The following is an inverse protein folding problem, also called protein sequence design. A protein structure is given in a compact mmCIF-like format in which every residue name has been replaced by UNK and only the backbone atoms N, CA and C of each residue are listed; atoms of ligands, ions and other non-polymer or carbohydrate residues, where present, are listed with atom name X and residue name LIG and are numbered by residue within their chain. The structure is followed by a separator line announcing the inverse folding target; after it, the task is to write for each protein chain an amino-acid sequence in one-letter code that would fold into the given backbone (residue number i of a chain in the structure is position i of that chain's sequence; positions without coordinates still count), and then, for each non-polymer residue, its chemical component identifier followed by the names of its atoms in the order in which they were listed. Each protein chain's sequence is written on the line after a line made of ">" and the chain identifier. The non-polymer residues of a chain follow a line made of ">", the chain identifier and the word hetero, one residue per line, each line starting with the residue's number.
data_IF_882314175748
#
_entry.id   IF_882314175748
#
_cell.length_a   1.000
_cell.length_b   1.000
_cell.length_c   1.000
_cell.angle_alpha   90.00
_cell.angle_beta   90.00
_cell.angle_gamma   90.00
#
_symmetry.space_group_name_H-M   'P 1'
#
loop_
_entity.id
_entity.type
_entity.pdbx_description
1 polymer ?
#
# COMPACT_ATOMS: atom_id res chain seq x y z
N UNK A 1 59.96 -43.32 -49.41
CA UNK A 1 58.85 -43.69 -48.28
C UNK A 1 59.02 -42.87 -48.08
N UNK A 2 57.48 -41.72 -47.88
CA UNK A 2 57.02 -40.17 -47.90
C UNK A 2 56.16 -40.61 -45.97
N UNK A 3 57.04 -40.41 -45.04
CA UNK A 3 56.08 -40.21 -43.79
C UNK A 3 55.41 -38.82 -43.76
N UNK A 4 54.11 -39.33 -44.06
CA UNK A 4 52.90 -37.91 -43.36
C UNK A 4 52.88 -37.91 -42.28
N UNK A 5 53.44 -36.80 -40.71
CA UNK A 5 52.33 -36.93 -39.56
C UNK A 5 51.01 -36.16 -39.54
N UNK A 6 50.62 -36.53 -39.21
CA UNK A 6 49.06 -36.39 -38.54
C UNK A 6 49.12 -35.45 -37.53
N UNK A 7 48.92 -34.46 -36.98
CA UNK A 7 49.06 -33.01 -36.05
C UNK A 7 47.20 -33.28 -35.70
N UNK A 8 47.34 -34.24 -34.79
CA UNK A 8 46.02 -34.19 -33.71
C UNK A 8 45.95 -32.95 -32.73
N UNK A 9 45.06 -31.53 -33.76
CA UNK A 9 44.82 -30.77 -33.12
C UNK A 9 43.63 -30.80 -32.14
N UNK A 10 43.71 -31.42 -30.82
CA UNK A 10 43.33 -31.66 -29.80
C UNK A 10 42.16 -30.05 -29.19
N UNK A 11 41.05 -29.59 -29.93
CA UNK A 11 40.06 -28.90 -29.57
C UNK A 11 39.67 -28.91 -28.06
N UNK A 12 40.72 -28.71 -27.15
CA UNK A 12 39.65 -28.38 -25.78
C UNK A 12 38.58 -27.66 -25.59
N UNK A 13 37.36 -28.55 -25.82
CA UNK A 13 36.32 -27.40 -25.33
C UNK A 13 36.34 -27.55 -23.71
N UNK A 14 36.83 -26.33 -23.86
CA UNK A 14 36.55 -25.82 -22.13
C UNK A 14 35.01 -25.17 -22.48
N UNK A 15 33.79 -26.00 -21.64
CA UNK A 15 32.72 -25.13 -21.56
C UNK A 15 32.85 -23.80 -20.83
N UNK A 16 32.76 -22.59 -21.39
CA UNK A 16 32.42 -21.60 -20.70
C UNK A 16 31.30 -21.63 -20.03
N UNK A 17 31.45 -21.97 -18.76
CA UNK A 17 30.36 -21.29 -17.42
C UNK A 17 30.68 -20.28 -17.35
N UNK A 18 29.46 -19.54 -18.70
CA UNK A 18 29.26 -18.14 -18.11
C UNK A 18 28.47 -17.88 -16.65
N UNK A 19 29.39 -17.63 -15.76
CA UNK A 19 28.73 -17.78 -14.59
C UNK A 19 27.63 -16.41 -14.46
N UNK A 20 26.73 -17.22 -14.32
CA UNK A 20 25.31 -16.54 -14.50
C UNK A 20 24.92 -15.04 -13.46
N UNK A 21 25.35 -13.94 -13.99
CA UNK A 21 25.16 -12.66 -13.57
C UNK A 21 24.21 -12.61 -12.56
N UNK A 22 24.22 -12.66 -11.11
CA UNK A 22 23.44 -12.36 -10.38
C UNK A 22 22.45 -12.01 -10.47
N UNK A 23 21.02 -11.73 -10.75
CA UNK A 23 19.96 -11.02 -11.17
C UNK A 23 19.48 -9.80 -9.66
N UNK A 24 19.46 -8.65 -9.61
CA UNK A 24 18.97 -7.75 -8.45
C UNK A 24 17.38 -7.41 -8.53
N UNK A 25 16.85 -7.99 -7.45
CA UNK A 25 15.51 -7.23 -6.51
C UNK A 25 15.62 -6.28 -5.42
N UNK A 26 14.98 -5.33 -6.27
CA UNK A 26 14.37 -4.43 -4.89
C UNK A 26 13.38 -4.01 -5.08
N UNK A 27 13.14 -4.55 -3.54
CA UNK A 27 11.24 -4.09 -2.75
C UNK A 27 11.33 -2.94 -2.35
N UNK A 28 10.30 -1.81 -3.00
CA UNK A 28 10.30 -0.74 -2.04
C UNK A 28 9.10 -0.55 -1.86
N UNK A 29 9.13 -0.85 -0.44
CA UNK A 29 8.05 -0.86 0.67
C UNK A 29 7.40 1.05 1.35
N UNK A 30 6.38 1.53 0.73
CA UNK A 30 5.70 2.62 1.29
C UNK A 30 5.89 2.53 2.90
N UNK A 31 5.39 1.47 3.32
CA UNK A 31 5.26 1.57 4.73
C UNK A 31 6.43 1.28 5.08
N UNK A 32 6.00 1.13 6.82
CA UNK A 32 6.79 0.11 7.87
C UNK A 32 7.29 -0.81 7.97
N UNK A 33 8.54 -1.54 8.40
CA UNK A 33 8.55 -3.00 8.96
C UNK A 33 7.10 -3.95 9.80
N UNK A 34 6.96 -2.73 10.67
CA UNK A 34 5.98 -3.28 11.28
C UNK A 34 4.53 -3.46 11.16
N UNK A 35 4.14 -2.79 9.60
CA UNK A 35 2.51 -2.80 8.80
C UNK A 35 2.31 -4.24 8.98
N UNK A 36 1.41 -4.90 9.54
CA UNK A 36 1.28 -6.49 8.85
C UNK A 36 0.96 -6.68 7.87
N UNK A 37 0.35 -6.15 7.03
CA UNK A 37 0.22 -6.55 5.43
C UNK A 37 1.39 -6.68 4.94
N UNK A 38 2.46 -6.12 5.33
CA UNK A 38 3.61 -5.84 4.93
C UNK A 38 4.58 -6.75 5.69
N UNK A 39 4.18 -7.54 6.82
CA UNK A 39 5.02 -8.78 7.21
C UNK A 39 4.30 -9.77 6.80
N UNK A 40 3.37 -9.71 6.16
CA UNK A 40 2.90 -11.19 5.73
C UNK A 40 2.86 -11.43 3.95
N UNK A 41 2.90 -10.44 3.48
CA UNK A 41 3.30 -10.52 2.07
C UNK A 41 4.55 -10.39 1.48
N UNK A 42 5.28 -9.24 2.17
CA UNK A 42 6.93 -9.09 1.91
C UNK A 42 7.58 -10.24 2.57
N UNK A 43 7.15 -11.18 3.68
CA UNK A 43 7.95 -12.11 4.13
C UNK A 43 7.52 -13.27 3.39
N UNK A 44 6.80 -13.50 2.33
CA UNK A 44 6.68 -14.57 1.11
C UNK A 44 7.81 -13.94 0.55
N UNK A 45 7.28 -12.81 -0.17
CA UNK A 45 8.17 -12.51 -1.18
C UNK A 45 10.09 -12.74 -1.06
N UNK A 46 10.32 -12.79 -0.08
CA UNK A 46 11.47 -12.68 0.90
C UNK A 46 12.18 -14.03 0.45
N UNK A 47 11.11 -14.64 1.18
CA UNK A 47 11.15 -16.45 0.84
C UNK A 47 11.35 -16.83 -0.63
N UNK A 48 10.52 -16.73 -1.43
CA UNK A 48 10.67 -17.14 -2.29
C UNK A 48 11.65 -16.24 -3.19
N UNK A 49 12.44 -15.11 -3.11
CA UNK A 49 13.44 -14.56 -3.77
C UNK A 49 14.90 -15.22 -3.22
N UNK A 50 15.14 -15.69 -1.52
CA UNK A 50 15.99 -16.27 -1.13
C UNK A 50 16.05 -18.13 -1.55
N UNK A 51 14.87 -18.54 -2.37
CA UNK A 51 14.71 -20.01 -2.71
C UNK A 51 15.21 -20.21 -4.01
N UNK A 52 15.44 -18.67 -4.84
CA UNK A 52 15.68 -18.48 -6.25
C UNK A 52 16.79 -18.02 -6.73
N UNK A 53 17.17 -19.37 -7.18
CA UNK A 53 18.97 -19.50 -7.80
C UNK A 53 19.07 -18.13 -8.40
N UNK A 54 20.71 -17.58 -8.25
CA UNK A 54 20.92 -16.43 -8.81
C UNK A 54 20.35 -15.10 -8.69
N UNK A 55 19.58 -14.91 -7.80
CA UNK A 55 18.14 -13.76 -7.52
C UNK A 55 19.40 -13.06 -6.04
N UNK A 56 19.54 -12.34 -6.21
CA UNK A 56 19.71 -11.82 -4.78
C UNK A 56 18.81 -10.30 -4.68
N UNK A 57 18.57 -9.86 -3.98
CA UNK A 57 17.47 -9.27 -3.07
C UNK A 57 17.43 -7.98 -2.43
N UNK A 58 17.55 -6.72 -2.48
CA UNK A 58 17.45 -5.89 -1.44
C UNK A 58 15.84 -5.15 -0.99
N UNK A 59 15.67 -4.46 0.16
CA UNK A 59 14.28 -3.87 0.83
C UNK A 59 14.42 -2.70 1.62
N UNK A 60 13.94 -2.25 1.10
CA UNK A 60 13.64 -0.41 1.43
C UNK A 60 12.38 -0.46 1.77
N UNK A 61 12.33 0.26 3.15
CA UNK A 61 11.03 0.62 4.02
C UNK A 61 11.10 2.58 3.73
N UNK A 62 10.55 3.02 2.96
CA UNK A 62 9.95 4.31 2.92
C UNK A 62 9.38 4.98 4.42
N UNK A 63 8.61 4.31 5.39
CA UNK A 63 7.90 4.64 6.18
C UNK A 63 6.65 5.96 5.66
N UNK A 64 6.30 5.73 4.97
CA UNK A 64 5.20 6.81 4.41
C UNK A 64 4.58 8.04 5.53
N UNK A 65 4.61 6.84 6.89
CA UNK A 65 3.12 7.93 7.56
C UNK A 65 4.46 9.37 8.53
N UNK A 66 5.53 8.86 8.19
CA UNK A 66 6.66 9.71 8.42
C UNK A 66 6.65 10.76 7.82
N UNK A 67 6.38 10.32 6.20
CA UNK A 67 6.93 11.55 5.55
C UNK A 67 5.73 12.60 5.69
N UNK A 68 5.98 13.64 5.66
CA UNK A 68 4.67 15.07 6.08
C UNK A 68 5.15 16.00 5.42
N UNK A 69 6.35 16.06 4.50
CA UNK A 69 6.73 17.24 4.04
C UNK A 69 7.78 16.78 2.37
N UNK A 70 7.46 18.17 1.52
CA UNK A 70 8.07 17.18 0.23
C UNK A 70 9.54 17.02 0.32
N UNK A 71 9.90 17.95 1.52
CA UNK A 71 11.60 17.49 1.53
C UNK A 71 11.77 16.32 2.48
N UNK A 72 11.38 16.25 3.37
CA UNK A 72 11.19 14.38 3.90
C UNK A 72 11.24 13.81 2.68
N UNK A 73 10.24 13.77 1.85
CA UNK A 73 9.86 12.49 0.75
C UNK A 73 11.38 12.90 -0.15
N UNK A 74 11.55 14.56 -0.89
CA UNK A 74 13.02 14.41 -1.80
C UNK A 74 14.21 13.74 -0.79
N UNK A 75 14.28 13.83 0.38
CA UNK A 75 15.33 13.18 1.16
C UNK A 75 15.75 11.98 1.24
N UNK A 76 13.80 11.14 1.39
CA UNK A 76 14.11 9.68 1.07
C UNK A 76 14.19 9.23 -0.30
N UNK A 77 13.46 9.98 -0.91
CA UNK A 77 13.70 9.45 -2.29
C UNK A 77 15.35 9.61 -2.60
N UNK A 78 15.83 10.47 -2.65
CA UNK A 78 17.53 11.08 -2.81
C UNK A 78 18.48 9.88 -2.17
N UNK A 79 18.31 9.38 -0.89
CA UNK A 79 18.94 8.47 -0.29
C UNK A 79 18.59 7.05 -1.36
N UNK A 80 17.24 6.57 -1.37
CA UNK A 80 17.38 5.29 -2.40
C UNK A 80 17.66 5.63 -3.51
N UNK A 81 18.12 6.65 -4.52
CA UNK A 81 18.82 6.02 -5.29
C UNK A 81 20.39 6.33 -5.31
N UNK A 82 20.81 7.28 -4.31
CA UNK A 82 21.87 7.08 -4.15
C UNK A 82 22.80 5.58 -3.64
N UNK A 83 21.88 5.26 -2.80
CA UNK A 83 22.33 3.75 -2.43
C UNK A 83 22.14 2.85 -3.49
N UNK A 84 21.33 3.03 -4.35
CA UNK A 84 21.59 1.75 -5.69
C UNK A 84 22.19 2.90 -6.97
N UNK A 85 22.94 3.71 -7.11
CA UNK A 85 23.73 4.64 -8.28
C UNK A 85 24.78 3.37 -8.97
N UNK A 86 24.82 2.98 -8.22
CA UNK A 86 26.26 1.68 -8.54
C UNK A 86 25.91 0.36 -8.95
N UNK A 87 24.63 0.01 -8.34
CA UNK A 87 24.01 -1.30 -8.09
C UNK A 87 22.60 -1.50 -8.31
N UNK A 88 22.31 -0.75 -9.52
CA UNK A 88 20.83 -1.04 -10.24
C UNK A 88 20.22 -2.41 -10.17
N UNK A 89 19.00 -2.40 -9.52
CA UNK A 89 18.03 -3.21 -9.92
C UNK A 89 17.87 -3.84 -11.00
N UNK A 90 17.77 -5.07 -11.59
CA UNK A 90 17.42 -5.93 -13.02
C UNK A 90 15.47 -5.75 -12.55
N UNK A 91 14.88 -6.12 -11.67
CA UNK A 91 13.87 -6.06 -11.08
C UNK A 91 13.66 -5.38 -9.52
N UNK A 92 11.85 -5.01 -9.77
CA UNK A 92 11.50 -3.83 -8.54
C UNK A 92 9.87 -4.57 -8.52
N UNK A 93 9.82 -4.11 -7.20
CA UNK A 93 8.59 -4.87 -6.72
C UNK A 93 8.45 -3.18 -5.88
N UNK A 94 7.43 -2.74 -6.19
CA UNK A 94 6.84 -1.00 -5.81
C UNK A 94 5.44 -1.74 -4.70
N UNK A 95 5.46 -1.64 -3.26
CA UNK A 95 4.55 -1.74 -2.28
C UNK A 95 3.71 -0.75 -2.28
N UNK A 96 2.69 -0.16 -2.33
CA UNK A 96 1.80 0.89 -2.14
C UNK A 96 2.42 2.18 -2.81
N UNK A 97 1.39 2.99 -2.61
CA UNK A 97 1.53 4.35 -3.75
C UNK A 97 2.61 5.22 -3.90
N UNK A 98 3.20 5.27 -2.25
CA UNK A 98 4.34 6.37 -2.35
C UNK A 98 5.43 5.56 -3.07
N UNK A 99 6.05 4.18 -3.19
CA UNK A 99 6.88 3.42 -3.71
C UNK A 99 6.55 3.37 -5.30
N UNK A 100 5.33 3.60 -5.80
CA UNK A 100 4.87 3.79 -7.14
C UNK A 100 5.21 5.42 -7.41
N UNK A 101 5.26 5.92 -6.71
CA UNK A 101 5.57 7.48 -6.97
C UNK A 101 6.88 7.71 -7.75
N UNK A 102 7.68 6.79 -6.98
CA UNK A 102 9.39 6.61 -7.37
C UNK A 102 9.48 6.69 -9.44
N UNK A 103 8.41 6.50 -9.40
CA UNK A 103 8.22 5.50 -11.30
C UNK A 103 8.76 6.61 -12.26
N UNK A 104 8.77 7.58 -12.33
CA UNK A 104 9.43 8.52 -13.06
C UNK A 104 10.59 8.70 -12.94
N UNK A 105 11.75 8.89 -11.62
CA UNK A 105 13.14 8.37 -11.11
C UNK A 105 13.97 7.80 -11.90
N UNK A 106 12.87 6.04 -11.41
CA UNK A 106 13.21 5.09 -11.80
C UNK A 106 13.48 4.65 -13.17
N UNK A 107 12.40 5.34 -14.11
CA UNK A 107 13.03 5.25 -15.22
C UNK A 107 13.49 6.02 -15.98
N UNK A 108 14.07 7.70 -15.76
CA UNK A 108 15.10 8.47 -15.78
C UNK A 108 16.31 7.77 -15.37
N UNK A 109 16.78 7.33 -13.85
CA UNK A 109 18.15 7.04 -13.65
C UNK A 109 18.43 5.51 -13.56
N UNK A 110 17.42 4.83 -13.98
CA UNK A 110 17.80 3.12 -14.06
C UNK A 110 17.61 2.67 -15.53
N UNK A 111 16.32 3.53 -15.88
CA UNK A 111 15.96 2.95 -17.14
C UNK A 111 14.68 2.64 -17.54
N UNK A 112 14.38 1.53 -18.13
CA UNK A 112 12.87 0.76 -18.43
C UNK A 112 13.15 -0.79 -17.22
N UNK A 113 13.55 -0.53 -16.41
CA UNK A 113 13.10 -1.62 -14.90
C UNK A 113 12.01 -2.16 -15.51
N UNK A 114 11.59 -4.00 -15.45
CA UNK A 114 10.28 -4.00 -15.08
C UNK A 114 9.89 -3.97 -13.34
N UNK A 115 8.65 -3.32 -13.20
CA UNK A 115 8.40 -3.07 -12.02
C UNK A 115 6.85 -4.10 -11.74
N UNK A 116 7.00 -4.74 -10.61
CA UNK A 116 5.58 -4.74 -10.28
C UNK A 116 4.78 -3.84 -9.33
N UNK A 117 3.87 -3.56 -9.78
CA UNK A 117 3.09 -2.54 -8.55
C UNK A 117 1.85 -3.47 -7.34
N UNK A 118 2.12 -2.95 -6.31
CA UNK A 118 1.41 -3.99 -5.25
C UNK A 118 0.31 -2.86 -4.91
N UNK A 119 -0.96 -2.92 -4.63
CA UNK A 119 -1.34 -2.06 -3.43
C UNK A 119 -2.23 -1.21 -4.57
N UNK A 120 -2.26 -0.99 -5.69
CA UNK A 120 -2.73 -0.14 -6.62
C UNK A 120 -4.63 -0.51 -6.50
N UNK A 121 -5.09 0.53 -6.28
CA UNK A 121 -6.52 0.79 -6.70
C UNK A 121 -6.57 1.64 -8.65
N UNK A 122 -7.26 0.86 -8.91
CA UNK A 122 -7.37 1.32 -10.53
C UNK A 122 -7.17 3.09 -10.98
N UNK A 123 -7.04 4.02 -9.66
CA UNK A 123 -6.99 4.99 -10.13
C UNK A 123 -5.70 5.86 -8.90
N UNK A 124 -4.20 6.29 -10.08
CA UNK A 124 -3.77 7.32 -8.66
C UNK A 124 -3.65 8.72 -8.89
N UNK A 125 -3.63 8.82 -7.29
CA UNK A 125 -3.01 10.79 -7.78
C UNK A 125 -1.69 11.01 -8.52
N UNK A 126 -1.55 11.90 -9.63
CA UNK A 126 0.08 12.26 -9.50
C UNK A 126 0.15 12.47 -8.68
N UNK A 127 2.10 12.27 -8.64
CA UNK A 127 2.81 12.39 -7.50
C UNK A 127 3.16 13.59 -6.58
N UNK A 128 3.01 14.68 -7.41
CA UNK A 128 3.69 15.43 -6.66
C UNK A 128 2.40 16.11 -5.44
N UNK A 129 1.14 16.14 -5.46
CA UNK A 129 -0.19 16.40 -5.01
C UNK A 129 -0.14 15.78 -3.39
N UNK A 130 0.05 13.90 -3.64
CA UNK A 130 0.27 13.16 -2.83
C UNK A 130 0.74 13.69 -1.32
N UNK A 131 1.45 14.80 -1.42
CA UNK A 131 2.51 15.22 0.00
C UNK A 131 2.48 16.32 0.34
N UNK A 132 1.61 16.91 -0.28
CA UNK A 132 1.82 18.80 0.36
C UNK A 132 1.14 18.90 0.98
N UNK A 133 0.23 18.03 2.12
CA UNK A 133 -0.62 17.57 3.16
C UNK A 133 -1.64 18.71 3.19
N UNK A 134 -1.62 19.19 1.89
CA UNK A 134 -2.63 20.05 1.31
C UNK A 134 -3.83 18.70 0.67
N UNK A 135 -5.09 19.09 1.54
CA UNK A 135 -6.20 17.92 1.10
C UNK A 135 -6.29 17.51 -0.20
N UNK A 136 -5.88 16.21 -0.85
CA UNK A 136 -6.07 15.46 -1.91
C UNK A 136 -7.90 15.84 -2.15
N UNK A 137 -8.04 17.33 -2.89
CA UNK A 137 -9.60 17.32 -2.94
C UNK A 137 -9.91 16.81 -4.22
N UNK A 138 -10.95 16.28 -4.28
CA UNK A 138 -12.16 15.47 -5.20
C UNK A 138 -11.59 15.63 -6.73
N UNK A 139 -10.90 17.07 -7.38
CA UNK A 139 -10.33 17.52 -8.43
C UNK A 139 -9.14 17.54 -8.11
N UNK A 140 -8.22 16.51 -7.54
CA UNK A 140 -7.02 15.71 -7.31
C UNK A 140 -7.21 15.18 -9.31
N UNK A 141 -6.36 15.15 -10.37
CA UNK A 141 -6.01 14.57 -11.43
C UNK A 141 -5.70 13.32 -11.12
N UNK A 142 -6.72 12.35 -11.21
CA UNK A 142 -6.62 11.02 -11.20
C UNK A 142 -6.29 10.29 -12.68
N UNK A 143 -5.24 9.48 -12.46
CA UNK A 143 -4.72 8.84 -13.89
C UNK A 143 -4.93 7.57 -13.60
N UNK A 144 -6.00 6.71 -14.55
CA UNK A 144 -6.01 5.36 -14.67
C UNK A 144 -4.32 4.71 -14.82
N UNK A 145 -4.74 3.66 -14.02
CA UNK A 145 -2.71 2.80 -14.38
C UNK A 145 -2.98 2.45 -16.01
N UNK A 146 -4.11 1.90 -16.45
CA UNK A 146 -3.89 1.13 -17.87
C UNK A 146 -3.31 2.64 -18.77
N UNK A 147 -3.62 3.85 -18.44
CA UNK A 147 -3.37 4.64 -19.14
C UNK A 147 -2.17 5.40 -19.24
N UNK A 148 -1.41 4.65 -18.51
CA UNK A 148 0.79 5.54 -17.86
C UNK A 148 0.95 4.11 -18.35
N UNK A 149 0.67 2.70 -18.95
CA UNK A 149 0.87 1.33 -18.70
C UNK A 149 2.09 1.21 -20.13
N UNK A 150 1.69 2.17 -20.98
CA UNK A 150 2.48 2.71 -22.80
C UNK A 150 3.88 3.13 -21.64
N UNK A 151 3.22 3.88 -20.90
CA UNK A 151 5.28 4.68 -20.85
C UNK A 151 6.08 4.52 -19.54
N UNK A 152 5.72 3.36 -18.78
CA UNK A 152 6.49 2.66 -17.85
C UNK A 152 6.64 0.98 -18.12
N UNK A 153 7.36 0.07 -18.32
CA UNK A 153 7.66 -1.15 -18.21
C UNK A 153 7.05 -1.46 -16.67
N UNK A 154 6.28 -1.75 -16.28
CA UNK A 154 5.27 -2.26 -15.18
C UNK A 154 3.81 -3.16 -15.66
N UNK A 155 3.47 -3.52 -13.98
CA UNK A 155 2.44 -4.82 -14.10
C UNK A 155 2.03 -4.22 -12.76
N UNK A 156 0.59 -5.00 -12.24
CA UNK A 156 0.15 -3.86 -10.96
C UNK A 156 -0.65 -5.31 -10.42
N UNK A 157 -1.25 -5.35 -9.41
CA UNK A 157 -1.52 -6.19 -8.55
C UNK A 157 -2.83 -5.34 -8.12
N UNK A 158 -4.59 -5.54 -8.22
CA UNK A 158 -5.40 -4.43 -7.98
C UNK A 158 -6.06 -4.88 -6.75
N UNK A 159 -5.96 -4.64 -5.83
CA UNK A 159 -6.70 -4.72 -4.34
C UNK A 159 -8.11 -4.12 -4.37
N UNK A 160 -8.73 -4.97 -4.45
CA UNK A 160 -10.49 -4.97 -4.89
C UNK A 160 -10.73 -4.16 -3.36
N UNK A 161 -11.79 -2.97 -3.69
CA UNK A 161 -12.83 -2.00 -2.95
C UNK A 161 -13.41 -2.59 -2.57
N UNK A 162 -13.99 -3.69 -1.39
CA UNK A 162 -15.39 -4.55 -1.18
C UNK A 162 -16.32 -3.47 -0.46
N UNK A 163 -15.90 -2.16 -0.24
CA UNK A 163 -17.34 -0.94 0.28
C UNK A 163 -18.01 -1.19 0.10
N UNK A 164 -19.07 -1.31 -1.28
CA UNK A 164 -20.47 -1.43 -1.59
C UNK A 164 -20.60 -2.46 -1.06
N UNK A 165 -19.97 -3.87 -1.05
CA UNK A 165 -20.56 -5.18 -0.69
C UNK A 165 -20.91 -5.10 0.70
N UNK A 166 -19.65 -4.48 1.62
CA UNK A 166 -19.83 -4.25 2.52
C UNK A 166 -21.15 -3.52 2.73
N UNK A 167 -21.20 -2.45 2.57
CA UNK A 167 -22.19 -1.50 3.13
C UNK A 167 -24.01 -2.14 2.77
N UNK A 168 -23.69 -2.57 1.55
CA UNK A 168 -24.88 -3.58 1.55
C UNK A 168 -25.25 -4.80 2.16
N UNK A 169 -24.11 -5.33 2.62
CA UNK A 169 -24.15 -6.54 4.04
C UNK A 169 -24.74 -5.61 4.95
N UNK A 170 -24.13 -4.56 5.44
CA UNK A 170 -24.65 -3.87 6.82
C UNK A 170 -25.99 -3.52 6.89
N UNK A 171 -26.63 -2.99 5.83
CA UNK A 171 -27.43 -2.67 5.87
C UNK A 171 -28.57 -3.67 6.02
N UNK A 172 -28.52 -4.97 5.53
CA UNK A 172 -29.29 -5.86 5.54
C UNK A 172 -28.82 -6.72 6.79
N UNK A 173 -28.11 -6.63 7.59
CA UNK A 173 -27.61 -7.19 8.62
C UNK A 173 -28.00 -5.96 10.21
N UNK A 174 -28.45 -4.87 9.63
CA UNK A 174 -29.20 -3.99 10.46
C UNK A 174 -29.95 -3.17 9.86
N UNK A 175 -31.10 -3.72 9.84
CA UNK A 175 -32.13 -3.12 8.50
C UNK A 175 -32.64 -1.54 9.21
N UNK A 176 -32.61 -1.94 10.73
CA UNK A 176 -33.06 -0.35 11.85
C UNK A 176 -31.87 0.40 11.65
N UNK A 177 -31.18 0.13 10.30
CA UNK A 177 -29.82 1.47 10.84
C UNK A 177 -29.92 2.78 10.22
N UNK A 178 -29.85 3.93 10.62
CA UNK A 178 -30.05 5.25 10.39
C UNK A 178 -29.32 6.21 10.30
N UNK A 179 -27.82 5.34 10.77
CA UNK A 179 -26.94 6.29 10.11
C UNK A 179 -25.49 5.20 9.77
N UNK A 180 -24.85 5.66 8.79
CA UNK A 180 -23.49 4.95 8.81
C UNK A 180 -22.02 5.89 9.25
N UNK A 181 -21.45 5.18 10.23
CA UNK A 181 -20.00 6.05 10.44
C UNK A 181 -18.98 4.99 10.23
N UNK A 182 -18.38 6.19 8.86
CA UNK A 182 -16.93 5.52 8.59
C UNK A 182 -15.72 6.27 9.42
N UNK A 183 -15.20 5.27 10.07
CA UNK A 183 -14.02 5.59 11.27
C UNK A 183 -12.62 5.19 10.20
N UNK A 184 -11.92 6.47 9.97
CA UNK A 184 -10.64 6.42 9.60
C UNK A 184 -9.60 6.76 9.95
N UNK A 185 -8.26 7.04 9.62
CA UNK A 185 -7.53 8.20 9.51
C UNK A 185 -7.41 9.08 8.04
N UNK A 186 -6.98 9.87 7.79
CA UNK A 186 -7.05 11.05 6.81
C UNK A 186 -5.55 10.73 5.97
N UNK A 187 -5.55 9.24 5.41
CA UNK A 187 -4.35 8.66 4.41
C UNK A 187 -5.08 9.16 3.10
N UNK A 188 -4.59 9.28 2.24
CA UNK A 188 -4.68 9.33 1.02
C UNK A 188 -5.85 8.35 0.76
N UNK A 189 -5.18 6.86 0.48
CA UNK A 189 -6.71 5.94 0.03
C UNK A 189 -8.00 6.21 0.88
N UNK A 190 -8.01 6.52 2.55
CA UNK A 190 -9.25 7.18 3.35
C UNK A 190 -10.14 8.09 2.66
N UNK A 191 -9.42 9.23 2.18
CA UNK A 191 -9.89 10.20 1.83
C UNK A 191 -10.53 10.14 0.56
N UNK A 192 -10.15 9.41 -0.18
CA UNK A 192 -10.93 8.43 -2.02
C UNK A 192 -12.01 7.89 -1.57
N UNK A 193 -11.83 6.73 -0.27
CA UNK A 193 -12.86 5.79 -0.31
C UNK A 193 -13.62 6.51 0.69
N UNK A 194 -13.56 8.01 1.27
CA UNK A 194 -14.19 8.49 1.80
C UNK A 194 -15.51 9.25 0.55
N UNK A 195 -14.78 10.06 -0.14
CA UNK A 195 -15.59 10.69 -1.33
C UNK A 195 -16.70 9.29 -2.42
N UNK A 196 -15.98 8.12 -2.37
CA UNK A 196 -16.62 6.78 -3.08
C UNK A 196 -17.77 6.52 -2.66
N UNK A 197 -17.66 6.19 -0.49
CA UNK A 197 -18.48 5.82 0.26
C UNK A 197 -19.92 6.57 -0.24
N UNK A 198 -19.26 7.93 0.19
CA UNK A 198 -20.46 9.17 0.26
C UNK A 198 -21.22 9.34 -0.81
N UNK A 199 -20.40 9.20 -1.96
CA UNK A 199 -21.26 9.30 -3.56
C UNK A 199 -22.20 7.70 -3.46
N UNK A 200 -21.41 6.71 -3.15
CA UNK A 200 -22.85 5.53 -2.92
C UNK A 200 -23.92 5.48 -2.18
N UNK A 201 -24.01 5.87 -0.88
CA UNK A 201 -24.79 6.23 0.02
C UNK A 201 -25.71 7.31 -0.87
N UNK A 202 -25.34 8.56 -1.41
CA UNK A 202 -26.04 9.14 -1.71
C UNK A 202 -27.12 8.93 -2.52
N UNK A 203 -26.75 7.97 -3.68
CA UNK A 203 -27.41 7.15 -5.19
C UNK A 203 -27.88 6.13 -4.32
N UNK A 204 -27.54 4.88 -3.57
CA UNK A 204 -28.54 3.85 -3.36
C UNK A 204 -28.96 3.28 -1.87
N UNK A 205 -28.91 4.67 -1.12
CA UNK A 205 -29.20 4.77 0.28
C UNK A 205 -29.31 5.82 1.00
N UNK A 206 -30.38 7.11 0.08
CA UNK A 206 -30.37 8.28 0.20
C UNK A 206 -30.85 8.92 1.83
N UNK A 207 -31.39 8.08 2.28
CA UNK A 207 -32.05 7.97 3.91
C UNK A 207 -31.10 8.21 5.00
N UNK A 208 -29.70 7.57 4.80
CA UNK A 208 -29.01 6.99 5.74
C UNK A 208 -28.30 8.05 5.75
N UNK A 209 -28.18 8.66 6.95
CA UNK A 209 -27.36 9.89 7.68
C UNK A 209 -25.96 9.19 7.16
N UNK A 210 -24.78 10.40 7.11
CA UNK A 210 -23.34 10.09 7.03
C UNK A 210 -22.54 10.28 7.54
N UNK A 211 -21.67 9.79 8.37
CA UNK A 211 -20.57 10.60 9.05
C UNK A 211 -19.03 9.50 8.76
N UNK A 212 -18.24 11.03 8.76
CA UNK A 212 -16.86 10.25 8.64
C UNK A 212 -15.69 10.61 9.98
N UNK A 213 -15.80 9.63 10.50
CA UNK A 213 -15.11 10.13 11.82
C UNK A 213 -13.71 9.83 11.71
N UNK A 214 -12.93 11.03 11.34
CA UNK A 214 -11.35 11.12 10.80
C UNK A 214 -10.57 10.80 11.94
N UNK A 215 -9.55 10.12 12.12
CA UNK A 215 -8.82 9.98 13.48
C UNK A 215 -7.89 11.43 13.58
N UNK A 216 -7.71 11.75 12.57
CA UNK A 216 -6.66 13.18 12.76
C UNK A 216 -7.29 14.72 13.42
N UNK A 217 -8.86 14.37 13.77
CA UNK A 217 -9.72 15.55 13.64
C UNK A 217 -9.99 15.10 14.99
N UNK A 218 -10.76 14.18 15.75
CA UNK A 218 -11.39 13.05 16.78
C UNK A 218 -10.22 12.85 17.98
N UNK A 219 -10.39 13.28 19.13
CA UNK A 219 -9.71 12.52 19.62
C UNK A 219 -10.13 10.91 20.24
N UNK A 220 -9.09 10.69 20.86
CA UNK A 220 -8.93 8.75 20.82
C UNK A 220 -10.54 8.79 21.43
N UNK A 221 -10.83 9.21 22.71
CA UNK A 221 -11.86 9.60 23.70
C UNK A 221 -13.61 9.18 22.74
N UNK A 222 -13.21 10.44 21.65
CA UNK A 222 -14.86 10.25 21.15
C UNK A 222 -14.79 9.28 20.47
N UNK A 223 -13.51 8.52 19.34
CA UNK A 223 -13.82 7.46 18.81
C UNK A 223 -13.97 6.20 19.47
N UNK A 224 -13.37 6.23 20.41
CA UNK A 224 -14.11 5.34 21.38
C UNK A 224 -14.93 5.05 21.94
N UNK A 225 -15.62 6.36 22.53
CA UNK A 225 -16.98 6.64 22.59
C UNK A 225 -17.96 6.35 21.26
N UNK A 226 -17.75 6.08 20.12
CA UNK A 226 -18.74 5.74 19.17
C UNK A 226 -18.95 4.18 19.27
N UNK A 227 -17.28 3.53 19.43
CA UNK A 227 -16.85 1.85 19.36
C UNK A 227 -17.63 1.52 20.39
N UNK A 228 -17.97 1.82 21.53
CA UNK A 228 -18.77 1.46 22.91
C UNK A 228 -19.84 1.72 22.40
N UNK A 229 -20.40 2.49 22.31
CA UNK A 229 -22.04 2.66 21.86
C UNK A 229 -22.88 1.42 21.97
N UNK A 230 -24.10 1.65 22.67
CA UNK A 230 -25.05 0.30 22.16
C UNK A 230 -26.03 1.37 21.10
N UNK A 231 -25.90 2.15 20.43
CA UNK A 231 -26.72 2.77 19.50
C UNK A 231 -27.14 1.49 18.57
N UNK A 232 -28.12 0.50 18.36
CA UNK A 232 -28.30 -0.19 17.03
C UNK A 232 -28.77 0.39 16.06
N UNK A 233 -29.05 1.98 15.96
CA UNK A 233 -29.76 2.67 14.73
C UNK A 233 -28.22 3.29 14.37
N UNK A 234 -26.53 2.92 14.83
CA UNK A 234 -25.14 3.58 14.27
C UNK A 234 -24.64 2.10 13.79
N UNK A 235 -24.21 2.10 11.94
CA UNK A 235 -23.61 1.33 11.37
C UNK A 235 -22.08 2.02 11.70
N UNK A 236 -21.37 0.98 12.28
CA UNK A 236 -19.68 1.37 11.97
C UNK A 236 -19.06 1.03 11.02
N UNK A 237 -18.43 1.32 10.25
CA UNK A 237 -17.64 1.03 8.90
C UNK A 237 -16.03 1.39 9.25
N UNK A 238 -15.44 0.23 9.63
CA UNK A 238 -13.70 1.10 9.92
C UNK A 238 -12.67 1.16 8.48
N UNK A 239 -12.60 2.03 7.96
CA UNK A 239 -11.36 2.28 7.26
C UNK A 239 -9.90 1.44 7.58
N UNK A 240 -9.11 1.58 7.03
CA UNK A 240 -7.33 1.97 7.82
C UNK A 240 -7.24 3.11 8.88
N UNK A 241 -6.99 2.69 10.09
CA UNK A 241 -6.91 3.17 11.52
C UNK A 241 -5.54 3.15 11.67
N UNK A 242 -4.18 3.88 10.97
CA UNK A 242 -3.11 3.28 11.65
C UNK A 242 -2.22 4.82 12.79
N UNK A 243 -2.90 6.02 12.34
CA UNK A 243 -2.32 6.72 12.98
C UNK A 243 -3.26 7.30 13.96
N UNK A 244 -3.36 8.23 14.82
CA UNK A 244 -4.32 9.26 15.50
C UNK A 244 -3.93 10.74 15.69
N UNK A 245 -4.49 11.42 16.08
CA UNK A 245 -4.14 13.34 16.01
C UNK A 245 -2.96 13.25 16.34
N UNK A 246 -1.96 13.94 15.59
CA UNK A 246 -0.54 14.17 16.00
C UNK A 246 -0.51 14.49 17.79
N UNK A 247 0.48 14.28 17.98
CA UNK A 247 0.97 14.26 19.96
C UNK A 247 1.49 15.75 19.68
N UNK A 248 1.40 15.94 21.30
CA UNK A 248 2.04 17.79 21.30
C UNK A 248 3.37 17.89 20.78
N UNK A 249 3.98 17.39 20.16
CA UNK A 249 5.32 17.17 19.27
C UNK A 249 4.82 17.11 18.10
N UNK A 250 3.98 16.84 17.47
CA UNK A 250 3.85 16.71 15.59
C UNK A 250 3.47 15.80 14.94
N UNK A 251 4.26 14.73 15.78
CA UNK A 251 4.28 13.56 15.11
C UNK A 251 3.13 12.58 15.07
N UNK A 252 3.19 11.54 13.96
CA UNK A 252 1.29 10.98 14.03
C UNK A 252 2.02 9.71 15.03
N UNK A 253 0.78 9.44 16.41
CA UNK A 253 1.12 8.08 16.50
C UNK A 253 0.46 7.02 16.08
N UNK A 254 1.12 6.19 16.13
CA UNK A 254 0.50 4.65 15.66
C UNK A 254 -0.71 4.22 17.01
N UNK A 255 -1.17 3.97 16.24
CA UNK A 255 -2.41 3.14 16.95
C UNK A 255 -2.25 1.65 17.28
N UNK A 256 -1.39 1.15 18.27
CA UNK A 256 -1.33 -0.36 18.34
C UNK A 256 -2.69 -0.74 19.32
N UNK A 257 -3.01 -0.04 20.20
CA UNK A 257 -4.02 -0.36 21.39
C UNK A 257 -5.19 -0.51 21.14
N UNK A 258 -6.27 -0.05 20.13
CA UNK A 258 -7.01 -0.24 19.79
C UNK A 258 -8.37 -1.10 19.40
N UNK A 259 -7.28 -2.13 18.48
CA UNK A 259 -7.95 -3.23 18.04
C UNK A 259 -8.87 -3.86 19.63
N UNK A 260 -8.02 -4.10 20.71
CA UNK A 260 -9.00 -4.41 21.95
C UNK A 260 -10.22 -3.81 22.12
N UNK A 261 -10.45 -2.60 22.08
CA UNK A 261 -11.89 -1.77 21.66
C UNK A 261 -12.70 -2.23 20.74
N UNK A 262 -12.43 -2.51 19.33
CA UNK A 262 -13.48 -2.85 18.61
C UNK A 262 -13.81 -4.25 19.26
N UNK A 263 -12.69 -5.31 19.53
CA UNK A 263 -13.33 -6.60 19.79
C UNK A 263 -14.32 -6.12 21.10
N UNK A 264 -14.25 -5.26 21.79
CA UNK A 264 -15.06 -5.01 22.97
C UNK A 264 -16.44 -4.44 22.71
N UNK A 265 -16.63 -3.89 21.76
CA UNK A 265 -18.06 -3.46 20.72
C UNK A 265 -19.27 -4.33 21.25
N UNK A 266 -20.43 -3.91 21.95
CA UNK A 266 -21.53 -4.57 22.06
C UNK A 266 -22.39 -4.63 20.70
N UNK A 267 -22.09 -3.90 19.62
CA UNK A 267 -22.75 -3.62 18.35
C UNK A 267 -21.65 -4.40 17.18
N UNK A 268 -21.81 -4.37 16.26
CA UNK A 268 -21.19 -5.53 14.99
C UNK A 268 -20.39 -3.92 14.25
N UNK A 269 -19.18 -4.55 14.21
CA UNK A 269 -18.40 -3.18 13.50
C UNK A 269 -17.65 -4.39 12.31
N UNK A 270 -17.84 -3.16 11.39
CA UNK A 270 -17.57 -3.81 9.95
C UNK A 270 -15.91 -3.50 9.60
N UNK A 271 -15.21 -4.21 8.77
CA UNK A 271 -14.38 -3.59 8.83
C UNK A 271 -13.72 -3.83 6.96
N UNK A 272 -12.99 -2.75 6.58
CA UNK A 272 -12.56 -2.72 5.02
C UNK A 272 -11.17 -3.60 5.00
N UNK A 273 -10.49 -4.13 6.09
CA UNK A 273 -9.12 -4.50 6.64
C UNK A 273 -9.45 -5.86 7.25
N UNK A 274 -9.22 -6.77 6.67
CA UNK A 274 -8.86 -8.13 6.96
C UNK A 274 -8.04 -7.71 8.74
N UNK A 275 -7.40 -6.98 8.89
CA UNK A 275 -6.35 -7.24 10.03
C UNK A 275 -7.61 -6.77 11.30
N UNK A 276 -7.96 -6.26 10.89
CA UNK A 276 -8.63 -5.46 12.19
C UNK A 276 -10.33 -7.09 12.46
N UNK A 277 -10.50 -8.00 11.69
CA UNK A 277 -10.79 -9.56 11.72
C UNK A 277 -10.12 -10.44 12.96
N UNK A 278 -9.08 -10.42 13.11
CA UNK A 278 -8.14 -11.02 13.04
C UNK A 278 -7.69 -10.83 14.59
N UNK A 279 -8.18 -9.37 15.00
CA UNK A 279 -8.49 -8.85 16.40
C UNK A 279 -9.73 -9.39 17.52
N UNK A 280 -10.42 -10.36 16.97
CA UNK A 280 -11.94 -10.40 17.04
C UNK A 280 -13.01 -9.48 17.09
N UNK A 281 -12.95 -8.69 16.59
CA UNK A 281 -14.11 -7.82 16.27
C UNK A 281 -15.50 -9.07 15.70
N UNK A 282 -16.60 -9.03 16.17
CA UNK A 282 -17.79 -8.84 15.68
C UNK A 282 -17.54 -8.99 13.99
N UNK A 283 -17.69 -9.45 13.65
CA UNK A 283 -17.90 -9.46 11.94
C UNK A 283 -19.30 -9.64 11.51
#
# INVERSE_FOLDING_TARGET
>A
ILGVSIYLITFAWQPLCAASQSQKLLIINSYNESAPWVQNYITQYLIEAANTENLDYDLVHMNAILIQTDSLYNLVKEQIFNRFKNNKPDYLILFGRMAFSLRDQIKNEWGDVPMLFIGANDNIVLNEKYLSGNKITASATKIHLSDIREQYNFTYIEVPELYKETIDMMVRMQPDMKKLVFASDNLAGNMELNEKIKAYLTLEYPLLEYEWLVASENSRKNIQTYLISSDQSVGILLGSWYYSRPSAFGYPMLVTGDFKLIASSPRPIFSLKEKYLESGGAT
#
